data_IF_248395182147
#
_entry.id   IF_248395182147
#
_cell.length_a   1.000
_cell.length_b   1.000
_cell.length_c   1.000
_cell.angle_alpha   90.00
_cell.angle_beta   90.00
_cell.angle_gamma   90.00
#
_symmetry.space_group_name_H-M   'P 1'
#
loop_
_entity.id
_entity.type
_entity.pdbx_description
1 polymer ?
#
# COMPACT_ATOMS: atom_id res chain seq x y z
N UNK A 1 -3.51 19.36 -2.07
CA UNK A 1 -4.66 18.40 -2.19
C UNK A 1 -5.16 18.01 -0.31
N UNK A 2 -5.94 18.41 -0.30
CA UNK A 2 -6.38 17.28 1.60
C UNK A 2 -5.65 16.68 1.15
N UNK A 3 -4.94 16.10 2.23
CA UNK A 3 -4.10 14.71 2.67
C UNK A 3 -5.02 14.16 3.21
N UNK A 4 -4.80 13.43 2.12
CA UNK A 4 -5.69 12.02 2.68
C UNK A 4 -4.94 11.44 4.29
N UNK A 5 -5.51 11.15 4.89
CA UNK A 5 -4.90 10.02 6.28
C UNK A 5 -4.68 9.33 5.85
N UNK A 6 -2.90 9.12 6.20
CA UNK A 6 -1.98 8.21 5.93
C UNK A 6 -2.53 7.05 6.44
N UNK A 7 -3.29 6.05 6.41
CA UNK A 7 -3.53 5.43 7.28
C UNK A 7 -2.72 4.11 7.39
N UNK A 8 -1.58 4.27 6.91
CA UNK A 8 -0.60 3.33 7.32
C UNK A 8 -0.04 3.62 9.12
N UNK A 9 -0.03 5.54 9.16
CA UNK A 9 -0.01 5.55 10.63
C UNK A 9 -0.64 5.59 11.70
N UNK A 10 -1.80 4.96 11.65
CA UNK A 10 -2.78 4.93 12.36
C UNK A 10 -2.63 3.64 13.34
N UNK A 11 -2.42 3.76 14.63
CA UNK A 11 -2.25 3.41 15.69
C UNK A 11 -3.13 1.39 15.75
N UNK A 12 -2.70 0.47 15.91
CA UNK A 12 -3.82 -0.72 16.04
C UNK A 12 -4.77 -0.56 17.12
N UNK A 13 -5.96 -0.99 16.42
CA UNK A 13 -6.98 -0.70 17.43
C UNK A 13 -7.03 -2.04 18.07
N UNK A 14 -7.80 -0.92 19.35
CA UNK A 14 -7.44 -2.04 20.75
C UNK A 14 -8.39 -3.21 20.80
N UNK A 15 -9.22 -3.49 19.69
CA UNK A 15 -9.64 -4.39 19.60
C UNK A 15 -8.59 -5.89 19.17
N UNK A 16 -7.78 -5.28 18.80
CA UNK A 16 -6.48 -6.37 18.18
C UNK A 16 -6.01 -6.76 19.27
N UNK A 17 -5.93 -7.95 19.45
CA UNK A 17 -4.93 -8.35 20.72
C UNK A 17 -4.11 -9.30 20.17
N UNK A 18 -2.58 -9.15 20.82
CA UNK A 18 -1.23 -9.95 20.56
C UNK A 18 -1.67 -11.41 21.11
N UNK A 19 -1.86 -12.28 20.09
CA UNK A 19 -2.04 -13.29 20.86
C UNK A 19 -0.61 -14.47 21.42
N UNK A 20 -0.40 -15.12 22.19
CA UNK A 20 0.74 -15.95 22.99
C UNK A 20 -0.02 -17.06 23.15
N UNK A 21 0.33 -18.24 22.54
CA UNK A 21 -0.48 -19.74 22.86
C UNK A 21 0.58 -20.08 24.55
N UNK A 22 1.36 -19.78 24.89
CA UNK A 22 2.38 -19.99 25.98
C UNK A 22 1.06 -19.22 27.13
N UNK A 23 1.31 -17.75 27.08
CA UNK A 23 0.08 -17.35 28.15
C UNK A 23 -1.61 -17.91 28.14
N UNK A 24 -2.30 -18.25 27.28
CA UNK A 24 -3.29 -18.91 26.85
C UNK A 24 -3.44 -20.40 27.97
N UNK A 25 -2.69 -20.87 27.30
CA UNK A 25 -2.06 -22.54 28.24
C UNK A 25 -1.71 -21.97 29.78
N UNK A 26 -1.12 -21.65 29.90
CA UNK A 26 -1.02 -21.40 31.47
C UNK A 26 -1.91 -20.83 32.45
N UNK A 27 -2.34 -19.58 31.48
CA UNK A 27 -3.85 -18.98 32.15
C UNK A 27 -5.34 -20.29 32.48
N UNK A 28 -4.99 -21.52 31.16
CA UNK A 28 -6.03 -22.61 31.58
C UNK A 28 -5.53 -23.51 32.70
N UNK A 29 -4.28 -23.80 32.70
CA UNK A 29 -3.61 -24.01 33.84
C UNK A 29 -4.15 -23.63 34.92
N UNK A 30 -3.49 -22.51 35.38
CA UNK A 30 -4.18 -21.62 36.43
C UNK A 30 -5.45 -21.98 36.91
N UNK A 31 -6.62 -21.85 35.35
CA UNK A 31 -7.82 -21.92 35.78
C UNK A 31 -8.17 -23.15 36.56
N UNK A 32 -7.77 -24.27 35.66
CA UNK A 32 -7.94 -25.57 36.05
C UNK A 32 -7.41 -25.59 37.14
N UNK A 33 -6.58 -25.73 38.08
CA UNK A 33 -5.51 -25.70 39.26
C UNK A 33 -6.86 -25.09 40.35
N UNK A 34 -7.61 -23.49 40.25
CA UNK A 34 -8.33 -23.33 40.83
C UNK A 34 -9.83 -23.81 40.82
N UNK A 35 -9.95 -24.80 40.25
CA UNK A 35 -11.04 -25.54 40.52
C UNK A 35 -11.46 -26.82 41.20
N UNK A 36 -9.98 -26.97 41.69
CA UNK A 36 -9.70 -27.87 42.99
C UNK A 36 -9.97 -27.21 44.37
N UNK A 37 -9.97 -28.37 45.42
CA UNK A 37 -9.79 -27.71 46.82
C UNK A 37 -8.68 -27.26 47.43
N UNK A 38 -8.40 -26.64 48.13
CA UNK A 38 -7.25 -25.69 48.39
C UNK A 38 -6.05 -27.12 48.91
N UNK A 39 -6.09 -28.16 49.15
CA UNK A 39 -5.34 -29.59 49.64
C UNK A 39 -5.03 -29.92 48.42
N UNK A 40 -6.02 -30.01 47.71
CA UNK A 40 -5.75 -30.87 46.40
C UNK A 40 -4.79 -29.86 45.38
N UNK A 41 -5.11 -28.77 44.96
CA UNK A 41 -4.13 -27.78 44.12
C UNK A 41 -3.09 -27.98 43.91
N UNK A 42 -1.96 -28.56 45.12
CA UNK A 42 -0.54 -28.83 45.02
C UNK A 42 -0.24 -30.01 43.90
N UNK A 43 -1.07 -30.94 44.53
CA UNK A 43 -0.86 -32.27 43.77
C UNK A 43 -1.04 -32.00 42.10
N UNK A 44 -2.58 -31.62 42.10
CA UNK A 44 -3.06 -31.27 40.59
C UNK A 44 -1.85 -30.18 40.16
N UNK A 45 -1.02 -29.40 40.87
CA UNK A 45 -0.40 -28.74 40.31
C UNK A 45 1.04 -29.41 39.40
N UNK A 46 1.50 -30.44 40.44
CA UNK A 46 2.80 -30.96 40.16
C UNK A 46 2.40 -31.93 38.82
N UNK A 47 0.69 -32.46 38.51
CA UNK A 47 0.71 -33.20 37.53
C UNK A 47 0.56 -32.94 36.29
N UNK A 48 -0.01 -31.31 36.37
CA UNK A 48 0.21 -30.48 35.18
C UNK A 48 1.55 -30.45 34.39
N UNK A 49 2.54 -30.52 35.46
CA UNK A 49 3.78 -30.45 35.01
C UNK A 49 4.37 -31.15 33.89
N UNK A 50 3.99 -32.71 33.84
CA UNK A 50 3.87 -33.68 32.96
C UNK A 50 3.56 -33.47 31.68
N UNK A 51 4.11 -33.28 30.73
CA UNK A 51 3.82 -33.46 29.01
C UNK A 51 2.51 -34.46 28.42
N UNK A 52 3.25 -35.75 29.00
CA UNK A 52 2.79 -36.72 28.66
C UNK A 52 1.22 -37.10 29.22
N UNK A 53 0.51 -35.90 30.25
CA UNK A 53 -0.51 -36.72 31.05
C UNK A 53 -1.82 -36.49 29.92
N UNK A 54 -2.71 -36.99 29.83
CA UNK A 54 -3.74 -36.75 29.15
C UNK A 54 -4.57 -35.10 29.28
N UNK A 55 -4.49 -34.85 30.42
CA UNK A 55 -5.35 -33.36 30.70
C UNK A 55 -3.93 -32.59 30.22
N UNK A 56 -3.25 -32.46 30.18
CA UNK A 56 -2.59 -31.14 30.07
C UNK A 56 -2.35 -31.26 28.49
N UNK A 57 -2.35 -32.41 27.69
CA UNK A 57 -2.87 -32.62 26.31
C UNK A 57 -4.18 -32.04 25.85
N UNK A 58 -5.58 -32.17 26.29
CA UNK A 58 -6.62 -31.73 26.38
C UNK A 58 -6.33 -29.78 26.39
N UNK A 59 -5.51 -29.72 27.68
CA UNK A 59 -5.27 -28.24 27.86
C UNK A 59 -4.85 -27.77 26.69
N UNK A 60 -3.47 -28.15 26.19
CA UNK A 60 -3.03 -27.95 25.28
C UNK A 60 -3.76 -27.73 23.66
N UNK A 61 -4.69 -28.82 23.49
CA UNK A 61 -5.37 -28.62 22.40
C UNK A 61 -6.53 -27.69 22.52
N UNK A 62 -7.52 -27.67 23.48
CA UNK A 62 -8.21 -26.25 23.97
C UNK A 62 -7.90 -25.18 23.99
N UNK A 63 -6.61 -24.73 24.31
CA UNK A 63 -5.48 -23.28 24.19
C UNK A 63 -5.39 -23.49 22.55
N UNK A 64 -5.24 -23.94 21.95
CA UNK A 64 -4.76 -24.10 20.62
C UNK A 64 -6.05 -23.60 19.55
N UNK A 65 -7.28 -24.32 20.28
CA UNK A 65 -8.90 -23.74 19.79
C UNK A 65 -9.23 -21.66 20.22
N UNK A 66 -8.62 -21.79 21.54
CA UNK A 66 -8.70 -20.02 21.81
C UNK A 66 -8.01 -19.59 21.17
N UNK A 67 -6.88 -19.92 20.86
CA UNK A 67 -6.30 -18.99 20.20
C UNK A 67 -6.62 -18.81 18.49
N UNK A 68 -7.21 -19.89 18.34
CA UNK A 68 -7.57 -19.87 16.62
C UNK A 68 -8.17 -18.96 16.86
N UNK A 69 -9.47 -19.00 17.84
CA UNK A 69 -10.82 -17.86 17.82
C UNK A 69 -10.46 -16.99 17.83
N UNK A 70 -9.69 -16.39 19.02
CA UNK A 70 -9.34 -14.88 18.96
C UNK A 70 -8.22 -14.29 17.99
N UNK A 71 -7.76 -15.12 16.64
CA UNK A 71 -7.42 -14.92 15.73
C UNK A 71 -8.44 -14.49 14.95
N UNK A 72 -9.43 -15.44 15.09
CA UNK A 72 -10.43 -15.12 13.85
C UNK A 72 -10.89 -13.90 14.28
N UNK A 73 -11.32 -13.73 15.57
CA UNK A 73 -11.97 -12.25 15.75
C UNK A 73 -11.38 -11.20 15.47
N UNK A 74 -9.92 -11.00 15.46
CA UNK A 74 -8.89 -9.98 15.11
C UNK A 74 -9.00 -9.95 13.47
N UNK A 75 -8.90 -11.11 12.95
CA UNK A 75 -9.15 -10.91 11.26
C UNK A 75 -10.80 -9.88 11.01
N UNK A 76 -11.34 -10.56 11.58
CA UNK A 76 -12.91 -10.03 11.63
C UNK A 76 -13.09 -8.52 11.60
N UNK A 77 -12.20 -8.29 12.90
CA UNK A 77 -12.26 -6.79 13.30
C UNK A 77 -11.05 -6.02 11.97
N UNK A 78 -9.98 -6.62 11.40
CA UNK A 78 -8.88 -5.65 10.44
C UNK A 78 -10.40 -5.59 9.08
N UNK A 79 -11.22 -6.77 8.90
CA UNK A 79 -11.67 -7.35 7.97
C UNK A 79 -12.68 -6.03 7.48
N UNK A 80 -13.37 -4.76 8.90
CA UNK A 80 -14.11 -3.88 8.86
C UNK A 80 -13.70 -2.75 8.41
N UNK A 81 -11.80 -2.84 8.56
CA UNK A 81 -11.34 -1.55 8.39
C UNK A 81 -10.86 -1.03 7.01
N UNK A 82 -11.13 0.09 6.68
CA UNK A 82 -10.46 0.60 5.49
C UNK A 82 -8.63 0.35 5.52
N UNK A 83 -8.50 0.47 6.46
CA UNK A 83 -7.11 0.83 6.39
C UNK A 83 -6.24 -0.75 6.37
N UNK A 84 -7.16 -2.06 6.79
CA UNK A 84 -6.47 -3.26 6.79
C UNK A 84 -7.40 -4.18 6.24
N UNK A 85 -8.68 -4.21 5.37
CA UNK A 85 -9.14 -4.76 4.74
C UNK A 85 -8.59 -5.17 3.24
N UNK A 86 -8.85 -6.13 3.20
CA UNK A 86 -8.01 -6.55 1.44
C UNK A 86 -9.17 -7.24 0.81
N UNK A 87 -8.74 -7.37 -0.53
CA UNK A 87 -9.14 -8.32 -1.74
C UNK A 87 -10.95 -8.06 -1.45
N UNK A 88 -11.56 -8.80 -1.21
CA UNK A 88 -13.06 -8.80 -1.30
C UNK A 88 -13.98 -7.93 -0.08
N UNK A 89 -13.09 -7.95 1.05
CA UNK A 89 -13.87 -7.35 2.32
C UNK A 89 -13.32 -5.77 1.93
N UNK A 90 -12.44 -5.42 1.27
CA UNK A 90 -12.20 -4.05 1.16
C UNK A 90 -13.32 -3.34 -0.08
N UNK A 91 -13.80 -4.45 -1.10
CA UNK A 91 -14.77 -4.06 -2.24
C UNK A 91 -16.06 -4.21 -1.50
N UNK A 92 -16.54 -4.81 -0.30
CA UNK A 92 -17.06 -4.54 0.29
C UNK A 92 -17.68 -3.64 1.13
N UNK A 93 -16.40 -2.54 1.49
CA UNK A 93 -15.95 -1.63 2.28
C UNK A 93 -15.89 -0.35 1.16
N UNK A 94 -15.87 -0.27 -0.09
CA UNK A 94 -15.92 0.59 -0.98
C UNK A 94 -17.20 0.58 -1.33
N UNK A 95 -17.99 -0.83 -1.35
CA UNK A 95 -19.49 -0.75 -2.14
C UNK A 95 -20.56 0.76 -1.07
N UNK A 96 -20.09 0.66 -0.02
CA UNK A 96 -20.91 1.75 0.61
C UNK A 96 -20.41 3.11 0.43
N UNK A 97 -19.16 3.21 -0.04
CA UNK A 97 -19.18 4.99 -0.45
C UNK A 97 -19.42 4.66 -2.51
N UNK A 98 -20.12 4.33 -2.72
CA UNK A 98 -20.32 3.54 -4.23
C UNK A 98 -19.21 3.94 -5.12
N UNK A 99 -17.91 2.93 -4.33
CA UNK A 99 -17.02 3.48 -5.01
C UNK A 99 -16.64 1.75 -5.77
N UNK A 100 -16.35 1.14 -6.64
CA UNK A 100 -16.04 -0.12 -7.06
C UNK A 100 -14.26 -0.61 -7.88
N UNK A 101 -13.77 -1.70 -7.67
CA UNK A 101 -12.70 -1.80 -7.99
C UNK A 101 -12.68 -1.61 -9.70
N UNK A 102 -11.61 -0.94 -10.19
CA UNK A 102 -11.41 -1.04 -11.83
C UNK A 102 -10.65 -1.93 -12.25
N UNK A 103 -11.25 -2.57 -13.47
CA UNK A 103 -10.19 -3.44 -14.10
C UNK A 103 -9.10 -2.44 -14.78
N UNK A 104 -7.87 -2.74 -14.77
CA UNK A 104 -6.97 -2.57 -15.22
C UNK A 104 -6.39 -2.66 -16.29
N UNK A 105 -6.60 -4.60 -16.64
CA UNK A 105 -5.94 -5.00 -17.89
C UNK A 105 -7.53 -6.07 -17.97
N UNK A 106 -8.35 -5.96 -19.07
CA UNK A 106 -9.16 -6.95 -19.28
C UNK A 106 -8.64 -8.43 -19.54
N UNK A 107 -9.33 -9.15 -19.35
CA UNK A 107 -9.07 -10.54 -19.83
C UNK A 107 -8.99 -10.76 -21.19
N UNK A 108 -7.80 -11.31 -22.15
CA UNK A 108 -8.18 -11.99 -23.42
C UNK A 108 -7.80 -13.16 -23.68
N UNK A 109 -8.48 -13.40 -23.86
CA UNK A 109 -8.05 -15.53 -24.48
C UNK A 109 -8.18 -15.52 -26.14
N UNK A 110 -8.03 -14.49 -26.62
CA UNK A 110 -8.11 -15.06 -28.38
C UNK A 110 -5.93 -15.13 -28.82
N UNK A 111 -5.81 -14.36 -27.55
CA UNK A 111 -3.81 -14.52 -27.55
C UNK A 111 -3.48 -15.79 -27.02
N UNK A 112 -2.16 -15.92 -26.88
CA UNK A 112 -1.33 -17.58 -26.37
C UNK A 112 -0.04 -16.92 -25.87
N UNK A 113 0.51 -16.99 -24.76
CA UNK A 113 -0.92 -17.05 -23.81
C UNK A 113 -1.65 -16.16 -23.37
N UNK A 114 -2.91 -16.89 -22.83
CA UNK A 114 -4.11 -15.97 -22.67
C UNK A 114 -3.87 -14.91 -21.37
N UNK A 115 -4.32 -14.12 -21.82
CA UNK A 115 -3.63 -12.71 -20.82
C UNK A 115 -5.60 -12.68 -19.67
N UNK A 116 -4.70 -12.60 -18.65
CA UNK A 116 -5.74 -12.54 -17.01
C UNK A 116 -6.34 -10.79 -16.93
N UNK A 117 -7.15 -11.15 -16.51
CA UNK A 117 -7.60 -9.69 -16.26
C UNK A 117 -6.31 -9.45 -14.81
N UNK A 118 -6.55 -7.98 -15.03
CA UNK A 118 -5.79 -7.63 -13.51
C UNK A 118 -6.90 -6.84 -13.22
N UNK A 119 -7.37 -6.30 -11.92
CA UNK A 119 -7.74 -5.40 -11.13
C UNK A 119 -7.14 -4.50 -10.34
N UNK A 120 -7.61 -3.28 -10.34
CA UNK A 120 -6.89 -2.26 -9.36
C UNK A 120 -6.43 -3.03 -8.05
N UNK A 121 -5.07 -2.48 -7.71
CA UNK A 121 -4.18 -3.05 -6.48
C UNK A 121 -4.75 -2.36 -5.35
N UNK A 122 -5.27 -3.15 -4.11
CA UNK A 122 -5.96 -2.35 -2.89
C UNK A 122 -5.31 -1.67 -2.10
N UNK A 123 -3.98 -1.25 -2.45
CA UNK A 123 -3.69 0.15 -2.05
C UNK A 123 -3.95 1.58 -2.70
N UNK A 124 -4.15 1.19 -4.45
CA UNK A 124 -4.98 2.11 -5.02
C UNK A 124 -6.48 2.21 -4.93
N UNK A 125 -7.04 1.44 -4.85
CA UNK A 125 -8.58 1.02 -4.51
C UNK A 125 -8.80 2.19 -2.83
N UNK A 126 -8.00 1.36 -1.88
CA UNK A 126 -8.20 2.28 -0.66
C UNK A 126 -8.13 3.43 -1.35
N UNK A 127 -7.46 4.28 -1.49
CA UNK A 127 -7.07 5.94 -1.81
C UNK A 127 -8.50 6.60 -2.73
N UNK A 128 -8.80 5.45 -3.45
CA UNK A 128 -10.28 6.15 -4.49
C UNK A 128 -11.47 6.28 -3.17
N UNK A 129 -11.39 5.26 -2.10
CA UNK A 129 -12.77 4.55 -1.24
C UNK A 129 -12.24 6.10 -0.14
N UNK A 130 -10.99 6.36 0.08
CA UNK A 130 -10.73 7.34 0.83
C UNK A 130 -11.23 8.81 -0.01
N UNK A 131 -10.97 9.59 -1.22
CA UNK A 131 -11.05 10.27 -2.12
C UNK A 131 -12.80 9.68 -2.00
N UNK A 132 -13.72 8.97 -2.13
CA UNK A 132 -14.89 9.41 -2.24
C UNK A 132 -15.80 10.63 -2.13
N UNK A 133 -15.57 11.11 -0.60
CA UNK A 133 -16.15 12.30 0.00
C UNK A 133 -15.90 13.39 -1.14
N UNK A 134 -14.63 13.71 -1.43
CA UNK A 134 -14.26 14.58 -2.52
C UNK A 134 -15.22 14.70 -3.84
N UNK A 135 -15.54 13.71 -4.31
CA UNK A 135 -16.47 13.74 -5.38
C UNK A 135 -17.80 13.75 -4.93
N UNK A 136 -18.54 14.02 -4.09
CA UNK A 136 -19.62 14.60 -3.36
C UNK A 136 -20.02 15.99 -3.66
N UNK A 137 -19.02 16.87 -3.81
CA UNK A 137 -18.85 17.91 -4.14
C UNK A 137 -19.07 18.64 -5.81
N UNK A 138 -20.11 19.24 -6.34
CA UNK A 138 -20.22 19.89 -7.38
C UNK A 138 -19.57 21.65 -7.61
N UNK A 139 -19.07 22.17 -6.82
CA UNK A 139 -18.51 23.14 -6.65
C UNK A 139 -17.03 23.24 -7.18
N UNK A 140 -16.64 22.06 -7.78
CA UNK A 140 -15.86 22.15 -8.59
C UNK A 140 -13.94 22.02 -8.08
N UNK A 141 -13.98 21.34 -6.60
CA UNK A 141 -12.46 21.72 -5.56
C UNK A 141 -11.98 20.58 -6.97
N UNK A 142 -10.62 20.72 -6.24
CA UNK A 142 -9.37 20.09 -7.17
C UNK A 142 -9.39 18.49 -7.12
N UNK A 143 -10.03 18.24 -5.76
CA UNK A 143 -9.64 16.96 -5.24
C UNK A 143 -11.33 16.17 -5.80
N UNK A 144 -12.27 16.40 -5.98
CA UNK A 144 -13.63 15.81 -7.22
C UNK A 144 -12.92 15.99 -8.25
N UNK A 145 -12.29 16.69 -9.44
CA UNK A 145 -11.40 16.59 -10.29
C UNK A 145 -10.61 15.25 -10.70
N UNK A 146 -10.08 15.35 -9.58
CA UNK A 146 -9.01 14.19 -9.58
C UNK A 146 -9.10 12.71 -9.57
N UNK A 147 -10.56 12.90 -8.33
CA UNK A 147 -11.15 11.63 -7.80
C UNK A 147 -11.72 11.11 -9.14
N UNK A 148 -13.01 12.07 -9.87
CA UNK A 148 -13.57 11.49 -10.95
C UNK A 148 -12.52 11.20 -12.22
N UNK A 149 -11.26 11.56 -12.40
CA UNK A 149 -10.26 11.68 -13.08
C UNK A 149 -10.02 9.67 -13.31
N UNK A 150 -9.42 10.11 -12.21
CA UNK A 150 -8.81 8.80 -11.54
C UNK A 150 -10.25 7.65 -11.05
N UNK A 151 -11.59 7.40 -11.05
CA UNK A 151 -12.24 6.76 -11.31
C UNK A 151 -12.93 6.97 -12.95
N UNK A 152 -12.53 7.03 -13.54
CA UNK A 152 -12.85 7.27 -14.83
C UNK A 152 -12.53 5.97 -15.73
N UNK A 153 -11.39 5.66 -15.51
CA UNK A 153 -10.69 4.30 -16.17
C UNK A 153 -9.87 3.81 -15.15
N UNK A 154 -9.45 2.36 -15.14
CA UNK A 154 -8.32 1.09 -14.49
C UNK A 154 -6.98 1.66 -14.77
N UNK A 155 -6.67 2.37 -16.37
CA UNK A 155 -5.33 2.35 -16.37
C UNK A 155 -5.27 4.19 -16.15
N UNK A 156 -6.17 4.44 -15.58
CA UNK A 156 -5.46 6.07 -14.44
C UNK A 156 -4.74 5.52 -13.59
N UNK A 157 -3.42 6.07 -13.34
CA UNK A 157 -2.61 5.75 -12.20
C UNK A 157 -2.43 6.93 -10.83
N UNK A 158 -2.39 8.18 -11.54
CA UNK A 158 -3.19 9.11 -10.55
C UNK A 158 -3.48 10.32 -12.17
N UNK A 159 -4.13 11.09 -11.06
CA UNK A 159 -4.37 12.71 -11.89
C UNK A 159 -4.23 13.90 -10.79
N UNK A 160 -3.69 14.89 -11.74
CA UNK A 160 -4.06 15.74 -10.42
C UNK A 160 -4.10 17.62 -11.54
N UNK A 161 -4.92 17.99 -10.43
CA UNK A 161 -5.87 18.99 -11.18
C UNK A 161 -5.13 20.74 -10.90
N UNK A 162 -4.93 21.06 -12.14
CA UNK A 162 -4.81 23.13 -11.61
C UNK A 162 -5.42 23.95 -12.32
N UNK A 163 -5.38 25.12 -11.71
CA UNK A 163 -6.47 26.28 -12.31
C UNK A 163 -5.49 27.56 -12.67
N UNK A 164 -5.07 26.95 -14.14
CA UNK A 164 -4.09 28.25 -14.61
C UNK A 164 -4.27 29.43 -14.97
N UNK A 165 -6.19 29.69 -14.66
CA UNK A 165 -6.78 30.93 -15.27
C UNK A 165 -8.27 30.74 -14.62
N UNK A 166 -8.93 31.74 -13.99
CA UNK A 166 -10.65 31.50 -13.28
C UNK A 166 -11.12 31.22 -15.08
N UNK A 167 -12.14 29.86 -14.31
CA UNK A 167 -12.92 29.29 -15.14
C UNK A 167 -11.85 28.03 -16.21
N UNK A 168 -10.46 28.22 -15.42
CA UNK A 168 -9.84 26.90 -16.35
C UNK A 168 -9.38 26.00 -15.49
N UNK A 169 -9.62 24.63 -16.30
CA UNK A 169 -9.12 23.95 -15.29
C UNK A 169 -8.18 22.65 -16.32
N UNK A 170 -6.87 22.39 -15.74
CA UNK A 170 -6.17 21.40 -16.64
C UNK A 170 -6.00 20.42 -15.72
N UNK A 171 -6.31 19.41 -16.10
CA UNK A 171 -6.19 17.90 -15.46
C UNK A 171 -4.64 17.36 -16.23
N UNK A 172 -4.06 16.83 -15.64
CA UNK A 172 -2.57 16.00 -16.02
C UNK A 172 -3.16 14.52 -15.42
N UNK A 173 -3.02 13.68 -16.56
CA UNK A 173 -3.13 12.05 -16.30
C UNK A 173 -2.20 11.09 -16.78
N UNK A 174 -1.44 10.47 -15.72
CA UNK A 174 -0.25 9.80 -15.51
C UNK A 174 -1.28 8.08 -15.95
N UNK A 175 -0.69 7.72 -16.84
CA UNK A 175 -1.14 6.10 -17.15
C UNK A 175 -0.19 4.98 -15.97
N UNK A 176 -0.83 3.88 -16.54
CA UNK A 176 -0.21 2.46 -15.79
C UNK A 176 0.61 2.51 -16.82
N UNK A 177 0.47 2.35 -17.92
CA UNK A 177 1.48 1.58 -19.19
C UNK A 177 1.87 2.79 -19.53
N UNK A 178 2.63 2.57 -21.01
CA UNK A 178 3.32 3.40 -21.79
C UNK A 178 4.42 4.53 -20.51
N UNK A 179 5.05 3.79 -20.12
CA UNK A 179 5.74 4.33 -18.60
C UNK A 179 5.22 5.87 -17.90
N UNK A 180 3.88 6.01 -18.31
CA UNK A 180 3.11 6.76 -17.32
C UNK A 180 2.60 7.70 -19.06
N UNK A 181 2.30 7.84 -19.60
CA UNK A 181 2.27 8.56 -20.79
C UNK A 181 0.35 7.83 -20.76
N UNK A 182 -0.12 8.88 -20.93
CA UNK A 182 -1.69 8.60 -21.56
C UNK A 182 -1.84 8.72 -22.67
N UNK A 183 -2.28 7.90 -23.53
CA UNK A 183 -2.88 7.32 -24.90
C UNK A 183 -4.36 8.43 -25.07
N UNK A 184 -4.32 8.85 -26.38
CA UNK A 184 -5.80 9.82 -26.52
C UNK A 184 -6.34 8.97 -26.19
N UNK A 185 -6.84 8.13 -26.41
CA UNK A 185 -8.10 7.21 -26.07
C UNK A 185 -8.35 7.33 -24.37
N UNK A 186 -7.40 7.09 -24.14
CA UNK A 186 -7.72 7.44 -22.55
C UNK A 186 -7.48 8.61 -21.85
N UNK A 187 -7.32 9.34 -22.38
CA UNK A 187 -7.64 10.68 -22.41
C UNK A 187 -9.13 11.26 -22.77
N UNK A 188 -9.54 10.84 -24.11
CA UNK A 188 -11.09 11.20 -24.42
C UNK A 188 -11.51 10.66 -23.55
N UNK A 189 -11.47 9.30 -22.61
CA UNK A 189 -12.42 8.83 -22.19
C UNK A 189 -13.28 9.71 -20.62
N UNK A 190 -11.33 10.11 -19.64
CA UNK A 190 -11.37 10.42 -18.83
C UNK A 190 -12.18 11.88 -19.00
N UNK A 191 -11.84 12.68 -19.85
CA UNK A 191 -12.66 14.10 -20.62
C UNK A 191 -13.72 13.52 -20.51
N UNK A 192 -14.31 12.74 -21.04
CA UNK A 192 -15.94 12.15 -21.47
C UNK A 192 -16.49 12.70 -19.55
N UNK A 193 -15.55 12.02 -18.96
CA UNK A 193 -15.77 11.42 -17.52
C UNK A 193 -16.13 12.61 -16.51
N UNK A 194 -15.11 13.32 -16.52
CA UNK A 194 -14.86 14.55 -15.87
C UNK A 194 -15.89 16.00 -16.49
N UNK A 195 -16.39 16.05 -17.72
CA UNK A 195 -17.01 16.73 -18.36
C UNK A 195 -18.55 16.21 -17.89
N UNK A 196 -19.19 15.38 -17.53
CA UNK A 196 -20.75 15.19 -17.13
C UNK A 196 -21.18 16.38 -16.27
N UNK A 197 -22.50 16.66 -16.70
CA UNK A 197 -23.34 17.58 -16.58
C UNK A 197 -23.54 17.53 -15.18
N UNK A 198 -23.16 16.93 -13.87
CA UNK A 198 -23.40 16.67 -12.99
C UNK A 198 -22.26 16.44 -11.63
N UNK A 199 -20.83 16.56 -12.47
CA UNK A 199 -19.88 16.65 -11.88
C UNK A 199 -19.01 18.19 -12.16
N UNK A 200 -19.43 18.83 -13.14
CA UNK A 200 -18.42 19.87 -12.93
C UNK A 200 -19.22 20.83 -12.68
N UNK A 201 -19.12 22.38 -12.35
CA UNK A 201 -19.86 23.77 -12.75
C UNK A 201 -19.65 24.14 -13.99
N UNK A 202 -20.79 24.75 -14.36
CA UNK A 202 -21.03 24.95 -15.85
C UNK A 202 -20.25 25.99 -16.16
N UNK A 203 -19.65 26.57 -15.25
CA UNK A 203 -18.31 28.17 -16.14
C UNK A 203 -17.24 27.25 -15.81
N UNK A 204 -16.65 26.14 -15.33
CA UNK A 204 -15.52 25.47 -15.73
C UNK A 204 -15.00 24.81 -17.07
N UNK A 205 -13.88 25.46 -18.07
CA UNK A 205 -13.33 24.61 -19.58
C UNK A 205 -12.52 23.94 -18.86
N UNK A 206 -12.67 22.68 -19.04
CA UNK A 206 -11.67 21.34 -18.73
C UNK A 206 -11.09 20.83 -19.46
N UNK A 207 -9.37 20.88 -19.39
CA UNK A 207 -8.53 20.23 -20.37
C UNK A 207 -7.81 19.35 -20.13
N UNK A 208 -7.95 18.08 -20.46
CA UNK A 208 -7.21 16.48 -19.97
C UNK A 208 -6.09 16.48 -21.12
N UNK A 209 -5.09 16.38 -20.01
CA UNK A 209 -3.93 16.35 -21.07
C UNK A 209 -2.89 15.14 -20.31
N UNK A 210 -2.02 14.25 -20.91
CA UNK A 210 -0.84 13.49 -20.42
C UNK A 210 -0.14 14.27 -19.82
N UNK A 211 0.38 13.88 -18.51
CA UNK A 211 1.63 14.43 -17.84
C UNK A 211 2.96 14.50 -18.40
N UNK A 212 3.50 15.25 -18.18
CA UNK A 212 4.87 15.46 -19.15
C UNK A 212 5.63 14.21 -18.24
N UNK A 213 6.31 13.84 -18.36
CA UNK A 213 7.50 13.08 -18.07
C UNK A 213 8.56 13.80 -17.84
N UNK A 214 9.47 13.30 -17.00
CA UNK A 214 10.82 13.78 -16.57
C UNK A 214 11.44 12.67 -15.69
N UNK A 215 12.44 11.95 -16.88
CA UNK A 215 13.31 10.72 -16.83
C UNK A 215 14.46 11.08 -15.93
N UNK A 216 14.80 9.82 -15.00
CA UNK A 216 16.14 10.08 -13.78
C UNK A 216 16.49 8.61 -13.97
N UNK A 217 17.63 8.58 -13.27
CA UNK A 217 18.50 7.13 -13.55
C UNK A 217 19.00 7.39 -12.12
N UNK A 218 19.15 6.26 -10.78
CA UNK A 218 19.64 5.67 -9.94
C UNK A 218 20.94 5.26 -10.45
N UNK A 219 22.12 5.60 -10.03
CA UNK A 219 23.52 4.66 -9.44
C UNK A 219 23.80 4.89 -8.31
N UNK A 220 24.29 4.00 -7.77
CA UNK A 220 24.38 3.71 -6.02
C UNK A 220 25.38 2.53 -6.09
N UNK A 221 26.56 3.26 -5.01
CA UNK A 221 27.64 1.75 -4.51
C UNK A 221 27.27 1.82 -3.18
N UNK A 222 26.74 0.19 -2.90
CA UNK A 222 27.06 -0.11 -1.36
C UNK A 222 28.24 -0.68 -0.89
N UNK A 223 28.51 0.06 0.07
CA UNK A 223 29.64 -0.60 1.02
C UNK A 223 29.00 -1.33 2.38
N UNK A 224 29.34 -2.75 2.44
CA UNK A 224 29.13 -3.55 3.39
C UNK A 224 29.52 -3.47 4.27
N UNK A 225 29.05 -4.06 5.27
CA UNK A 225 29.85 -4.86 6.88
C UNK A 225 30.38 -6.22 6.19
N UNK A 226 31.65 -6.42 6.93
CA UNK A 226 32.19 -7.47 6.37
C UNK A 226 31.42 -8.76 6.89
N UNK A 227 31.23 -10.12 6.32
CA UNK A 227 30.24 -10.92 6.24
C UNK A 227 29.85 -11.69 5.24
N UNK A 228 29.23 -12.87 5.18
CA UNK A 228 29.09 -14.16 3.64
C UNK A 228 27.80 -13.56 3.55
N UNK A 229 26.78 -12.49 3.64
CA UNK A 229 25.63 -12.26 3.12
C UNK A 229 25.54 -10.74 2.52
N UNK A 230 26.43 -10.98 1.01
CA UNK A 230 26.32 -10.14 0.18
C UNK A 230 25.28 -9.80 -0.95
N UNK A 231 24.35 -11.23 -1.41
CA UNK A 231 23.66 -10.74 -2.22
C UNK A 231 22.37 -11.05 -1.31
N UNK A 232 21.88 -11.60 -0.15
CA UNK A 232 20.40 -11.47 0.68
C UNK A 232 20.51 -9.57 0.90
N UNK A 233 22.00 -8.88 1.24
CA UNK A 233 21.87 -7.78 1.55
C UNK A 233 21.38 -6.86 0.51
N UNK A 234 22.11 -7.35 -0.84
CA UNK A 234 21.72 -6.29 -1.78
C UNK A 234 20.72 -6.59 -2.56
N UNK A 235 19.87 -7.92 -2.19
CA UNK A 235 18.68 -7.95 -2.58
C UNK A 235 17.48 -7.55 -1.76
N UNK A 236 17.96 -7.34 -0.49
CA UNK A 236 17.03 -6.42 0.18
C UNK A 236 17.03 -5.21 0.02
N UNK A 237 18.15 -4.54 -0.53
CA UNK A 237 18.16 -3.12 -0.99
C UNK A 237 17.36 -2.99 -2.41
N UNK A 238 17.75 -3.86 -3.20
CA UNK A 238 16.92 -3.28 -4.97
C UNK A 238 15.64 -3.41 -4.42
N UNK A 239 15.28 -4.38 -3.90
CA UNK A 239 13.87 -4.21 -3.20
C UNK A 239 12.68 -3.20 -3.12
N UNK A 240 13.91 -2.86 -1.82
CA UNK A 240 13.14 -1.84 -0.86
C UNK A 240 13.67 -0.04 -2.10
N UNK A 241 14.71 -0.27 -3.14
CA UNK A 241 14.55 1.08 -3.94
C UNK A 241 13.50 0.68 -4.90
N UNK A 242 13.24 -0.53 -5.26
CA UNK A 242 11.87 -0.72 -6.19
C UNK A 242 10.26 -0.17 -5.41
N UNK A 243 10.61 -0.96 -4.64
CA UNK A 243 9.01 -0.39 -3.78
C UNK A 243 8.98 1.25 -3.88
N UNK A 244 10.26 2.12 -3.37
CA UNK A 244 10.47 3.63 -3.33
C UNK A 244 10.05 4.14 -5.13
N UNK A 245 10.98 3.78 -5.90
CA UNK A 245 10.35 3.98 -7.44
C UNK A 245 8.90 4.26 -8.07
N UNK A 246 8.59 2.95 -7.15
CA UNK A 246 6.78 2.51 -7.84
C UNK A 246 6.25 3.50 -6.66
N UNK A 247 6.46 3.75 -5.62
CA UNK A 247 5.57 4.80 -4.92
C UNK A 247 5.83 6.35 -5.29
N UNK A 248 6.86 6.67 -5.43
CA UNK A 248 7.10 7.99 -6.00
C UNK A 248 7.03 8.27 -7.79
N UNK A 249 6.70 7.16 -8.55
CA UNK A 249 6.11 7.62 -9.91
C UNK A 249 4.27 7.56 -9.56
N UNK A 250 4.68 9.21 -9.11
CA UNK A 250 3.11 9.87 -8.93
C UNK A 250 3.29 10.98 -9.69
N UNK A 251 2.06 12.14 -9.89
CA UNK A 251 2.16 13.46 -10.20
C UNK A 251 2.70 13.97 -8.85
N UNK A 252 3.45 14.87 -9.18
CA UNK A 252 4.00 16.62 -8.03
C UNK A 252 4.77 15.77 -6.96
N UNK A 253 5.67 14.58 -6.89
CA UNK A 253 6.45 13.56 -6.39
C UNK A 253 7.53 13.92 -6.58
N UNK A 254 8.63 14.89 -5.81
CA UNK A 254 10.02 14.77 -6.13
C UNK A 254 10.83 13.61 -5.29
N UNK A 255 12.05 13.64 -6.01
CA UNK A 255 12.54 12.51 -5.56
C UNK A 255 13.60 12.85 -4.81
N UNK A 256 13.67 12.67 -3.85
CA UNK A 256 14.87 13.05 -3.29
C UNK A 256 16.43 12.30 -3.13
N UNK A 257 17.40 12.76 -2.67
CA UNK A 257 18.48 11.75 -2.56
C UNK A 257 19.00 11.45 -1.41
N UNK A 258 18.21 12.04 -0.25
CA UNK A 258 18.35 11.48 1.49
C UNK A 258 17.24 10.38 1.32
N UNK A 259 16.21 9.86 0.51
CA UNK A 259 15.00 9.01 0.45
C UNK A 259 15.45 8.06 -0.03
N UNK A 260 16.23 8.20 -1.47
CA UNK A 260 16.64 6.97 -2.18
C UNK A 260 17.99 6.53 -1.61
N UNK A 261 19.02 7.39 -0.71
CA UNK A 261 20.06 6.71 0.77
C UNK A 261 18.86 6.46 1.15
N UNK A 262 18.16 6.28 2.06
CA UNK A 262 17.57 6.02 3.21
C UNK A 262 16.78 4.16 2.64
N UNK A 263 16.08 4.25 1.24
CA UNK A 263 15.75 2.89 0.60
C UNK A 263 16.70 1.74 0.88
N UNK A 264 17.65 2.71 0.45
CA UNK A 264 19.04 1.41 0.05
C UNK A 264 19.95 1.25 1.18
N UNK A 265 19.83 1.77 2.49
CA UNK A 265 20.78 1.64 3.66
C UNK A 265 19.63 0.92 4.46
N UNK A 266 19.73 -1.15 3.88
CA UNK A 266 19.18 -1.55 4.91
C UNK A 266 20.64 -2.31 6.10
N UNK A 267 19.65 -3.31 6.59
CA UNK A 267 21.07 -3.67 7.78
C UNK A 267 22.06 -4.74 6.80
N UNK A 268 22.97 -4.26 7.47
CA UNK A 268 23.96 -5.02 6.87
C UNK A 268 24.83 -3.81 5.47
N UNK A 269 24.43 -3.05 5.16
CA UNK A 269 24.63 -1.67 4.78
C UNK A 269 25.87 -1.00 5.68
N UNK A 270 26.62 -0.89 5.44
CA UNK A 270 27.47 0.69 6.02
C UNK A 270 27.10 1.70 5.43
N UNK A 271 27.71 1.98 4.19
CA UNK A 271 27.29 2.91 3.55
C UNK A 271 27.10 2.69 2.15
N UNK A 272 26.04 4.22 2.23
CA UNK A 272 25.21 4.25 0.41
C UNK A 272 25.99 5.48 -0.43
N UNK A 273 26.89 5.48 -1.63
CA UNK A 273 27.50 6.16 -1.92
C UNK A 273 26.46 6.38 -3.41
N UNK A 274 25.12 7.67 -3.38
CA UNK A 274 24.67 7.76 -4.54
C UNK A 274 25.20 9.08 -4.99
N UNK A 275 25.67 8.23 -6.29
CA UNK A 275 25.76 8.94 -7.96
C UNK A 275 25.24 9.66 -8.42
N UNK A 276 24.11 9.68 -9.08
CA UNK A 276 22.70 9.65 -9.51
C UNK A 276 21.63 9.29 -8.70
N UNK A 277 20.62 10.31 -9.19
CA UNK A 277 20.84 11.86 -9.46
C UNK A 277 21.33 12.52 -8.56
N UNK A 278 22.57 13.55 -9.17
CA UNK A 278 23.35 14.14 -8.53
C UNK A 278 23.00 15.45 -7.59
N UNK A 279 21.44 16.21 -7.83
CA UNK A 279 20.57 16.88 -6.81
C UNK A 279 19.19 16.03 -6.92
N UNK A 280 18.14 16.85 -6.07
CA UNK A 280 16.92 16.34 -5.64
C UNK A 280 16.09 16.75 -7.12
N UNK A 281 15.65 16.34 -7.45
CA UNK A 281 14.39 16.46 -8.29
C UNK A 281 13.24 16.96 -8.33
N UNK A 282 12.91 17.87 -8.54
CA UNK A 282 11.67 18.69 -8.26
C UNK A 282 10.50 18.76 -9.44
N UNK A 283 9.59 18.22 -8.99
CA UNK A 283 8.44 17.62 -10.05
C UNK A 283 7.59 18.45 -9.76
N UNK A 284 6.63 19.69 -10.40
CA UNK A 284 5.59 19.90 -10.61
C UNK A 284 4.30 19.41 -11.12
N UNK A 285 3.30 19.86 -10.64
CA UNK A 285 1.88 19.47 -10.79
C UNK A 285 1.31 18.75 -12.17
N UNK A 286 2.04 19.10 -13.14
CA UNK A 286 1.76 18.89 -14.35
C UNK A 286 2.71 17.07 -14.73
N UNK A 287 3.69 17.14 -14.23
CA UNK A 287 4.75 16.08 -14.33
C UNK A 287 4.84 15.57 -13.20
N UNK A 288 5.36 14.21 -13.70
CA UNK A 288 5.64 12.81 -12.79
C UNK A 288 7.08 12.30 -13.53
N UNK A 289 7.71 11.98 -12.44
CA UNK A 289 8.90 11.31 -12.42
C UNK A 289 8.82 9.83 -12.86
N UNK A 290 9.94 9.49 -14.04
CA UNK A 290 10.20 8.15 -14.14
C UNK A 290 11.52 7.83 -14.48
N UNK A 291 11.83 6.73 -13.49
CA UNK A 291 12.78 5.86 -13.18
C UNK A 291 13.19 5.26 -14.69
N UNK A 292 14.05 5.50 -15.76
CA UNK A 292 14.49 4.91 -16.86
C UNK A 292 15.46 3.62 -16.69
N UNK A 293 16.70 3.84 -15.69
CA UNK A 293 17.25 2.92 -15.54
C UNK A 293 18.01 3.22 -14.08
N UNK A 294 18.09 1.76 -13.22
CA UNK A 294 18.53 1.81 -11.67
C UNK A 294 19.65 0.80 -11.46
N UNK A 295 21.29 1.27 -11.28
CA UNK A 295 22.10 0.39 -11.25
C UNK A 295 22.80 0.35 -9.33
N UNK A 296 22.68 -0.91 -9.05
CA UNK A 296 23.22 -0.71 -7.23
C UNK A 296 24.09 -1.64 -7.49
N UNK A 297 25.38 -1.14 -6.78
CA UNK A 297 26.32 -1.92 -7.36
C UNK A 297 27.16 -2.50 -5.76
N UNK A 298 27.42 -3.46 -5.22
CA UNK A 298 28.64 -3.51 -3.92
C UNK A 298 29.86 -3.38 -4.34
N UNK A 299 30.64 -2.57 -3.77
CA UNK A 299 31.63 -1.62 -4.01
C UNK A 299 32.94 -2.40 -3.37
N UNK A 300 32.60 -2.88 -2.13
CA UNK A 300 33.59 -3.55 -1.37
C UNK A 300 33.07 -3.65 -0.19
N UNK A 301 33.38 -3.62 1.16
CA UNK A 301 33.72 -3.81 2.60
C UNK A 301 33.94 -2.83 3.14
N UNK A 302 33.30 -2.12 3.51
CA UNK A 302 33.96 -0.77 4.50
C UNK A 302 34.86 -1.12 5.75
N UNK A 303 35.59 0.16 5.79
CA UNK A 303 36.64 -0.13 6.60
C UNK A 303 35.73 -0.08 8.53
#
# INVERSE_FOLDING_TARGET
MAALTDLSKLPSPNVIESLDFEEIFNRRKAKFISLYSEQEQEEVAKTLQFESEPIVKLLQESSYYELILRQRINEASQALMIAHAKDQDLDNLGANFNVYRLTVQAADNSVVPAIKEIKEADSDFRVRIQSAFEGLSVAGPRAAYEFFARSADGRVLDAAAESPSPACVTLAILARDNNGIASDELIEIVKKAVNQDDRRPIADRVTVKSVELIDYQIKAKLYLYPGPESEPIKKTAMDNLQAYISEKHRIGRRISRSAIISALHVVGVQRVELQEPAQDIIINRQQASYCSDYQVEVAGYGE
#
